data_IF_134244594214
#
_entry.id   IF_134244594214
#
_cell.length_a   1.000
_cell.length_b   1.000
_cell.length_c   1.000
_cell.angle_alpha   90.00
_cell.angle_beta   90.00
_cell.angle_gamma   90.00
#
_symmetry.space_group_name_H-M   'P 1'
#
loop_
_entity.id
_entity.type
_entity.pdbx_description
1 polymer ?
#
# COMPACT_ATOMS: atom_id res chain seq x y z
N UNK A 1 -66.70 28.47 -71.82
CA UNK A 1 -67.17 29.59 -70.63
C UNK A 1 -67.09 28.39 -69.33
N UNK A 2 -66.48 29.14 -68.36
CA UNK A 2 -67.14 28.91 -67.28
C UNK A 2 -65.81 29.00 -66.48
N UNK A 3 -66.29 30.66 -65.92
CA UNK A 3 -65.00 30.78 -64.98
C UNK A 3 -65.31 30.41 -63.57
N UNK A 4 -64.35 29.87 -62.73
CA UNK A 4 -64.46 29.48 -61.39
C UNK A 4 -62.96 30.21 -60.87
N UNK A 5 -63.33 31.82 -60.20
CA UNK A 5 -62.20 31.90 -59.25
C UNK A 5 -62.22 31.64 -58.15
N UNK A 6 -61.25 30.81 -57.41
CA UNK A 6 -60.62 30.67 -56.73
C UNK A 6 -60.13 31.70 -55.14
N UNK A 7 -60.59 32.04 -54.32
CA UNK A 7 -60.33 33.06 -53.45
C UNK A 7 -59.26 31.96 -52.73
N UNK A 8 -57.94 32.70 -52.41
CA UNK A 8 -56.70 32.23 -51.84
C UNK A 8 -57.22 32.87 -50.38
N UNK A 9 -57.38 32.59 -49.32
CA UNK A 9 -57.25 33.18 -48.31
C UNK A 9 -56.12 32.40 -47.49
N UNK A 10 -54.68 34.02 -47.55
CA UNK A 10 -53.64 33.26 -47.16
C UNK A 10 -53.89 33.52 -45.19
N UNK A 11 -53.77 32.33 -45.04
CA UNK A 11 -53.72 32.08 -43.57
C UNK A 11 -52.51 31.98 -43.36
N UNK A 12 -51.97 33.01 -43.24
CA UNK A 12 -50.11 32.98 -42.65
C UNK A 12 -50.41 33.03 -40.90
N UNK A 13 -49.92 31.70 -40.97
CA UNK A 13 -49.76 31.26 -39.24
C UNK A 13 -48.74 31.94 -39.26
N UNK A 14 -48.47 33.15 -38.09
CA UNK A 14 -47.27 33.76 -38.00
C UNK A 14 -46.91 32.59 -36.85
N UNK A 15 -45.68 31.57 -37.27
CA UNK A 15 -45.25 30.52 -36.59
C UNK A 15 -44.02 31.61 -35.83
N UNK A 16 -44.51 32.02 -34.47
CA UNK A 16 -43.40 33.25 -34.12
C UNK A 16 -42.03 31.42 -34.13
N UNK A 17 -41.04 31.43 -34.37
CA UNK A 17 -39.52 30.19 -33.82
C UNK A 17 -39.23 31.12 -32.09
N UNK A 18 -39.54 29.95 -31.66
CA UNK A 18 -39.48 29.93 -30.29
C UNK A 18 -38.30 30.35 -29.73
N UNK A 19 -38.38 31.60 -29.08
CA UNK A 19 -36.94 32.32 -28.61
C UNK A 19 -36.25 31.82 -28.24
N UNK A 20 -35.06 31.26 -28.80
CA UNK A 20 -34.13 30.65 -28.53
C UNK A 20 -33.03 31.09 -27.18
N UNK A 21 -33.16 30.73 -26.05
CA UNK A 21 -32.08 31.45 -25.06
C UNK A 21 -30.93 30.16 -24.54
N UNK A 22 -29.84 31.26 -24.98
CA UNK A 22 -28.51 30.30 -24.81
C UNK A 22 -27.52 30.55 -23.62
N UNK A 23 -27.29 30.00 -23.04
CA UNK A 23 -26.62 30.57 -21.54
C UNK A 23 -25.01 30.87 -22.11
N UNK A 24 -25.07 31.82 -21.05
CA UNK A 24 -23.58 32.81 -21.10
C UNK A 24 -22.90 32.74 -20.12
N UNK A 25 -21.68 33.03 -20.05
CA UNK A 25 -20.68 33.32 -18.92
C UNK A 25 -20.56 31.92 -18.43
N UNK A 26 -20.63 30.31 -19.00
CA UNK A 26 -20.57 29.28 -18.14
C UNK A 26 -19.42 29.81 -18.02
N UNK A 27 -19.11 29.22 -16.68
CA UNK A 27 -17.50 28.67 -15.88
C UNK A 27 -17.82 27.57 -15.61
N UNK A 28 -16.87 26.72 -14.88
CA UNK A 28 -17.00 25.01 -14.33
C UNK A 28 -15.30 25.54 -13.37
N UNK A 29 -15.57 25.22 -11.94
CA UNK A 29 -14.35 25.25 -10.96
C UNK A 29 -14.57 23.80 -10.23
N UNK A 30 -13.54 23.02 -10.39
CA UNK A 30 -13.34 22.17 -9.86
C UNK A 30 -11.94 21.78 -8.47
N UNK A 31 -12.68 21.19 -7.50
CA UNK A 31 -11.84 21.30 -6.76
C UNK A 31 -11.05 19.22 -6.15
N UNK A 32 -10.36 19.27 -6.67
CA UNK A 32 -9.57 17.92 -6.33
C UNK A 32 -9.51 17.27 -4.39
N UNK A 33 -9.98 16.80 -3.92
CA UNK A 33 -9.72 16.77 -2.75
C UNK A 33 -8.66 16.21 -2.10
N UNK A 34 -8.09 17.11 -1.06
CA UNK A 34 -6.52 16.61 -0.89
C UNK A 34 -5.28 17.21 -1.62
N UNK A 35 -6.09 18.01 -2.69
CA UNK A 35 -4.98 18.55 -4.09
C UNK A 35 -3.74 19.43 -3.20
N UNK A 36 -2.61 19.57 -3.11
CA UNK A 36 -1.60 20.53 -2.72
C UNK A 36 -0.56 20.60 -3.82
N UNK A 37 0.25 21.67 -3.59
CA UNK A 37 1.51 21.22 -4.14
C UNK A 37 2.05 20.26 -4.08
N UNK A 38 2.70 19.43 -3.19
CA UNK A 38 2.99 18.29 -3.06
C UNK A 38 2.33 16.97 -3.74
N UNK A 39 1.02 16.81 -3.51
CA UNK A 39 -0.04 16.05 -3.81
C UNK A 39 -1.05 16.66 -5.37
N UNK A 40 -0.89 16.89 -5.83
CA UNK A 40 -1.31 17.69 -6.93
C UNK A 40 -2.48 17.08 -7.56
N UNK A 41 -2.83 15.78 -7.67
CA UNK A 41 -3.85 14.84 -7.66
C UNK A 41 -4.74 14.48 -6.80
N UNK A 42 -4.69 15.41 -5.56
CA UNK A 42 -5.32 14.36 -4.88
C UNK A 42 -4.96 13.64 -3.58
N UNK A 43 -5.18 13.16 -2.46
CA UNK A 43 -4.96 12.36 -1.44
C UNK A 43 -5.26 10.94 -1.24
N UNK A 44 -5.90 10.91 -2.65
CA UNK A 44 -5.91 9.02 -2.63
C UNK A 44 -7.57 8.56 -2.81
N UNK A 45 -8.56 9.53 -2.43
CA UNK A 45 -10.06 9.43 -2.47
C UNK A 45 -10.92 9.54 -3.67
N UNK A 46 -10.03 9.89 -4.44
CA UNK A 46 -10.77 10.06 -5.59
C UNK A 46 -11.69 10.75 -5.70
N UNK A 47 -11.86 11.61 -4.88
CA UNK A 47 -13.34 12.60 -4.64
C UNK A 47 -13.19 13.57 -4.97
N UNK A 48 -13.68 14.20 -5.91
CA UNK A 48 -13.41 15.82 -6.68
C UNK A 48 -14.99 16.81 -6.64
N UNK A 49 -14.75 17.96 -6.24
CA UNK A 49 -16.22 18.50 -6.11
C UNK A 49 -15.94 19.37 -7.83
N UNK A 50 -17.13 19.77 -7.83
CA UNK A 50 -17.77 20.50 -9.37
C UNK A 50 -18.50 21.54 -9.29
N UNK A 51 -18.07 22.47 -9.43
CA UNK A 51 -18.90 24.01 -9.69
C UNK A 51 -18.96 24.94 -10.71
N UNK A 52 -20.32 25.05 -11.22
CA UNK A 52 -20.69 25.38 -12.56
C UNK A 52 -21.45 26.70 -12.42
N UNK A 53 -21.37 27.92 -13.09
CA UNK A 53 -22.31 28.70 -13.02
C UNK A 53 -22.19 29.23 -14.44
N UNK A 54 -23.51 29.72 -14.78
CA UNK A 54 -23.97 30.30 -16.21
C UNK A 54 -25.32 31.14 -16.09
N UNK A 55 -25.03 32.37 -16.48
CA UNK A 55 -26.16 33.23 -16.96
C UNK A 55 -27.04 32.79 -17.76
N UNK A 56 -28.49 32.79 -17.60
CA UNK A 56 -29.78 31.91 -18.23
C UNK A 56 -29.87 30.48 -17.55
N UNK A 57 -28.97 30.26 -17.06
CA UNK A 57 -29.25 28.31 -16.78
C UNK A 57 -29.95 27.90 -16.05
N UNK A 58 -30.57 26.91 -15.91
CA UNK A 58 -32.16 26.50 -14.90
C UNK A 58 -31.46 25.23 -15.10
N UNK A 59 -30.57 24.38 -15.48
CA UNK A 59 -29.76 23.05 -15.07
C UNK A 59 -28.31 22.79 -15.73
N UNK A 60 -27.94 22.28 -14.70
CA UNK A 60 -26.62 21.51 -15.10
C UNK A 60 -26.27 20.48 -15.58
N UNK A 61 -25.37 19.91 -16.91
CA UNK A 61 -24.96 18.04 -16.72
C UNK A 61 -24.04 17.69 -16.59
N UNK A 62 -23.18 17.41 -15.66
CA UNK A 62 -22.51 17.02 -15.34
C UNK A 62 -21.37 15.29 -15.75
N UNK A 63 -20.66 15.54 -16.90
CA UNK A 63 -20.02 14.34 -17.74
C UNK A 63 -18.22 14.37 -17.15
N UNK A 64 -18.18 13.05 -16.55
CA UNK A 64 -16.74 12.97 -15.55
C UNK A 64 -15.60 11.92 -16.59
N UNK A 65 -16.15 12.15 -17.36
CA UNK A 65 -15.21 11.34 -18.61
C UNK A 65 -15.00 10.05 -18.36
N UNK A 66 -15.53 9.19 -17.42
CA UNK A 66 -16.02 7.76 -17.14
C UNK A 66 -17.20 7.04 -17.73
N UNK A 67 -17.84 8.38 -18.39
CA UNK A 67 -19.47 7.51 -18.93
C UNK A 67 -20.37 7.70 -18.13
N UNK A 68 -20.12 8.18 -16.76
CA UNK A 68 -21.06 8.46 -15.87
C UNK A 68 -21.17 10.40 -16.11
N UNK A 69 -22.34 10.53 -15.81
CA UNK A 69 -23.47 12.09 -15.80
C UNK A 69 -24.01 11.90 -14.80
N UNK A 70 -23.89 13.30 -14.19
CA UNK A 70 -25.00 13.62 -12.79
C UNK A 70 -25.36 15.14 -13.54
N UNK A 71 -26.87 15.55 -12.93
CA UNK A 71 -27.42 16.59 -13.20
C UNK A 71 -27.75 17.46 -12.48
N UNK A 72 -27.54 18.69 -11.68
CA UNK A 72 -27.81 19.73 -11.20
C UNK A 72 -28.17 20.66 -11.58
N UNK A 73 -29.58 21.22 -10.53
CA UNK A 73 -29.90 22.66 -10.74
C UNK A 73 -29.33 23.94 -9.85
N UNK A 74 -28.16 23.03 -8.84
CA UNK A 74 -27.77 24.28 -7.99
C UNK A 74 -26.27 24.57 -8.65
N UNK A 75 -25.79 23.77 -9.93
CA UNK A 75 -24.81 23.64 -10.66
C UNK A 75 -23.53 23.27 -9.57
N UNK A 76 -23.95 22.16 -8.47
CA UNK A 76 -22.59 21.57 -8.00
C UNK A 76 -22.86 20.42 -7.56
N UNK A 77 -22.12 19.19 -8.08
CA UNK A 77 -22.09 17.84 -7.75
C UNK A 77 -20.65 17.55 -6.93
N UNK A 78 -20.43 16.60 -6.21
CA UNK A 78 -19.65 15.60 -6.13
C UNK A 78 -19.38 14.51 -6.89
N UNK A 79 -18.03 13.91 -7.29
CA UNK A 79 -18.00 12.87 -7.99
C UNK A 79 -16.89 11.89 -7.81
N UNK A 80 -17.06 10.69 -7.43
CA UNK A 80 -15.58 9.55 -7.08
C UNK A 80 -15.29 8.67 -7.95
N UNK A 81 -13.94 9.25 -8.61
CA UNK A 81 -13.22 8.57 -9.50
C UNK A 81 -12.75 7.35 -8.63
N UNK A 82 -13.05 5.93 -9.60
CA UNK A 82 -12.35 4.73 -9.08
C UNK A 82 -11.50 4.13 -9.46
N UNK A 83 -10.77 4.73 -10.72
CA UNK A 83 -9.43 3.83 -11.40
C UNK A 83 -8.53 4.07 -10.76
N UNK A 84 -7.94 2.99 -9.89
CA UNK A 84 -6.60 2.90 -9.27
C UNK A 84 -5.49 3.22 -10.08
N UNK A 85 -4.28 4.52 -9.44
CA UNK A 85 -3.82 5.08 -9.80
C UNK A 85 -4.06 6.53 -10.13
N UNK A 86 -2.61 7.20 -11.09
CA UNK A 86 -3.20 8.91 -11.44
C UNK A 86 -3.73 8.66 -12.86
N UNK A 87 -5.33 8.92 -13.36
CA UNK A 87 -6.06 8.78 -14.52
C UNK A 87 -6.32 10.11 -14.67
N UNK A 88 -6.10 10.19 -16.20
CA UNK A 88 -6.80 11.83 -16.72
C UNK A 88 -8.14 11.73 -16.99
N UNK A 89 -8.82 12.70 -16.61
CA UNK A 89 -10.84 12.63 -16.97
C UNK A 89 -10.71 14.13 -18.03
N UNK A 90 -11.13 13.79 -18.91
CA UNK A 90 -11.88 14.94 -19.27
C UNK A 90 -13.24 15.34 -19.13
N UNK A 91 -13.72 16.31 -18.13
CA UNK A 91 -14.89 16.83 -17.40
C UNK A 91 -15.71 18.07 -18.67
N UNK A 92 -16.99 17.20 -19.10
CA UNK A 92 -17.66 18.42 -19.61
C UNK A 92 -18.83 18.61 -18.82
N UNK A 93 -18.90 19.97 -18.82
CA UNK A 93 -20.38 20.59 -18.36
C UNK A 93 -21.02 21.18 -19.20
N UNK A 94 -22.93 20.91 -19.71
CA UNK A 94 -23.79 21.36 -19.90
C UNK A 94 -24.35 22.38 -19.34
N UNK A 95 -24.59 23.54 -19.65
CA UNK A 95 -25.73 24.33 -18.87
C UNK A 95 -27.04 24.75 -19.78
N UNK A 96 -27.65 24.40 -19.24
CA UNK A 96 -28.63 24.26 -20.16
C UNK A 96 -29.64 25.83 -19.51
N UNK A 97 -30.58 26.20 -20.68
CA UNK A 97 -31.56 27.34 -20.73
C UNK A 97 -33.07 26.74 -20.28
N UNK A 98 -34.11 27.83 -19.81
CA UNK A 98 -35.63 27.10 -19.53
C UNK A 98 -36.11 26.66 -21.18
N UNK A 99 -35.22 26.81 -22.52
CA UNK A 99 -35.87 27.11 -23.67
C UNK A 99 -35.44 25.36 -24.46
N UNK A 100 -34.39 24.37 -23.61
CA UNK A 100 -33.38 23.55 -23.63
C UNK A 100 -32.12 24.22 -24.41
N UNK A 101 -32.01 25.29 -25.01
CA UNK A 101 -30.83 25.30 -25.43
C UNK A 101 -29.72 25.35 -24.57
N UNK A 102 -28.45 24.97 -24.61
CA UNK A 102 -27.35 25.02 -24.12
C UNK A 102 -25.79 25.25 -24.00
N UNK A 103 -25.22 25.58 -23.46
CA UNK A 103 -23.72 25.90 -23.99
C UNK A 103 -22.84 24.97 -22.94
N UNK A 104 -21.81 25.13 -23.48
CA UNK A 104 -20.28 23.84 -23.28
C UNK A 104 -19.64 24.10 -22.69
N UNK A 105 -18.33 23.63 -21.72
CA UNK A 105 -17.19 23.59 -21.38
C UNK A 105 -16.54 22.34 -20.85
N UNK A 106 -15.40 22.09 -21.68
CA UNK A 106 -14.44 20.83 -20.95
C UNK A 106 -13.11 21.18 -19.91
N UNK A 107 -12.98 20.91 -19.25
CA UNK A 107 -11.65 20.54 -18.65
C UNK A 107 -10.73 19.18 -18.42
N UNK A 108 -9.70 18.87 -18.69
CA UNK A 108 -9.00 17.78 -18.02
C UNK A 108 -8.64 17.84 -16.76
N UNK A 109 -8.44 17.06 -15.69
CA UNK A 109 -8.29 17.01 -14.83
C UNK A 109 -7.37 15.45 -14.76
N UNK A 110 -6.70 15.22 -13.59
CA UNK A 110 -5.48 14.16 -13.51
C UNK A 110 -6.39 13.88 -11.76
N UNK A 111 -6.99 12.75 -11.09
CA UNK A 111 -6.95 12.16 -10.20
C UNK A 111 -6.34 10.77 -9.33
N UNK A 112 -5.82 11.01 -8.91
CA UNK A 112 -5.21 10.02 -7.82
C UNK A 112 -5.75 9.13 -7.38
N UNK A 113 -6.25 7.70 -7.39
CA UNK A 113 -7.18 7.02 -6.42
C UNK A 113 -6.28 5.74 -5.88
N UNK A 114 -6.26 5.76 -4.21
CA UNK A 114 -5.60 4.44 -3.82
C UNK A 114 -6.13 3.17 -4.10
N UNK A 115 -5.79 2.28 -4.07
CA UNK A 115 -6.47 1.21 -3.97
C UNK A 115 -7.18 0.54 -3.22
N UNK A 116 -8.14 0.12 -3.03
CA UNK A 116 -9.06 -0.30 -1.80
C UNK A 116 -7.80 -1.06 -0.70
N UNK A 117 -8.24 -1.12 0.56
CA UNK A 117 -7.75 -1.68 1.21
C UNK A 117 -8.08 -3.13 1.47
N UNK A 118 -7.33 -4.19 1.71
CA UNK A 118 -7.53 -5.34 1.89
C UNK A 118 -7.85 -5.28 3.23
N UNK A 119 -9.80 -6.02 3.29
CA UNK A 119 -10.33 -5.99 4.69
C UNK A 119 -9.41 -6.50 6.24
N UNK A 120 -9.26 -7.58 6.08
CA UNK A 120 -8.39 -8.67 6.98
C UNK A 120 -7.38 -8.16 7.32
N UNK A 121 -6.38 -7.99 6.34
CA UNK A 121 -5.18 -7.43 7.13
C UNK A 121 -4.86 -5.92 7.45
N UNK A 122 -6.19 -4.90 6.76
CA UNK A 122 -6.10 -3.48 7.48
C UNK A 122 -6.98 -3.29 8.90
N UNK A 123 -7.56 -4.47 8.95
CA UNK A 123 -8.03 -4.39 10.92
C UNK A 123 -6.93 -5.03 11.67
N UNK A 124 -6.06 -5.63 10.77
CA UNK A 124 -4.66 -5.61 11.81
C UNK A 124 -4.08 -4.76 12.02
N UNK A 125 -3.61 -4.19 10.69
CA UNK A 125 -3.05 -3.32 10.75
C UNK A 125 -3.27 -1.66 11.64
N UNK A 126 -4.53 -1.96 11.49
CA UNK A 126 -4.88 -0.37 11.85
C UNK A 126 -6.02 -0.34 13.02
N UNK A 127 -6.56 -2.13 13.51
CA UNK A 127 -7.08 -2.21 14.86
C UNK A 127 -8.31 -1.75 14.78
N UNK A 128 -8.95 -1.15 13.39
CA UNK A 128 -10.20 -0.49 13.05
C UNK A 128 -10.23 0.62 12.89
N UNK A 129 -9.60 1.59 14.00
CA UNK A 129 -9.20 3.05 13.80
C UNK A 129 -7.97 3.55 13.35
N UNK A 130 -6.79 2.97 14.28
CA UNK A 130 -5.40 3.93 14.48
C UNK A 130 -4.93 2.75 15.49
N UNK A 131 -3.98 1.96 15.27
CA UNK A 131 -2.84 1.12 15.54
C UNK A 131 -1.28 1.65 15.33
N UNK A 132 -0.62 1.76 16.76
CA UNK A 132 1.12 1.76 16.32
C UNK A 132 2.02 0.91 16.75
N UNK A 133 2.41 0.24 15.69
CA UNK A 133 3.53 -0.47 15.45
C UNK A 133 4.83 -0.06 15.75
N UNK A 134 5.58 -0.65 16.48
CA UNK A 134 7.17 -0.70 16.67
C UNK A 134 8.18 -1.96 16.17
N UNK A 135 9.52 -1.70 15.77
CA UNK A 135 10.55 -2.84 15.98
C UNK A 135 10.31 -3.70 17.38
N UNK A 136 9.99 -5.01 17.31
CA UNK A 136 10.02 -5.91 18.07
C UNK A 136 11.41 -6.05 18.39
N UNK A 137 12.18 -5.34 19.24
CA UNK A 137 13.70 -5.19 19.40
C UNK A 137 13.80 -6.29 20.47
N UNK A 138 13.08 -6.97 21.32
CA UNK A 138 13.38 -7.98 22.17
C UNK A 138 13.75 -9.72 21.58
N UNK A 139 12.86 -9.66 20.39
CA UNK A 139 13.03 -10.69 19.51
C UNK A 139 14.59 -11.15 18.84
N UNK A 140 14.93 -12.13 18.70
CA UNK A 140 15.53 -12.61 18.28
C UNK A 140 15.48 -12.54 16.34
N UNK A 141 16.69 -12.34 15.76
CA UNK A 141 16.45 -12.41 14.34
C UNK A 141 14.81 -11.28 14.05
N UNK A 142 14.53 -9.84 14.71
CA UNK A 142 13.69 -8.89 14.49
C UNK A 142 14.39 -8.31 14.03
N UNK A 143 15.77 -7.89 12.98
CA UNK A 143 15.93 -7.71 11.66
C UNK A 143 16.88 -8.51 11.31
N UNK A 144 16.82 -8.77 9.97
CA UNK A 144 17.67 -9.98 9.12
C UNK A 144 17.68 -9.48 7.72
N UNK A 145 18.55 -10.66 7.01
CA UNK A 145 18.48 -10.41 5.50
C UNK A 145 19.36 -11.70 5.24
N UNK A 146 18.59 -11.37 3.76
CA UNK A 146 18.71 -12.76 3.00
C UNK A 146 18.60 -12.70 1.66
N UNK A 147 18.40 -14.14 0.79
CA UNK A 147 18.35 -14.24 -0.64
C UNK A 147 16.82 -13.95 -0.98
N UNK A 148 16.38 -12.63 -1.76
CA UNK A 148 15.34 -12.28 -2.05
C UNK A 148 14.13 -13.35 -2.39
N UNK A 149 14.72 -14.62 -3.07
CA UNK A 149 13.59 -15.51 -3.35
C UNK A 149 12.82 -16.50 -2.04
N UNK A 150 13.46 -16.17 -1.13
CA UNK A 150 13.57 -17.05 0.46
C UNK A 150 12.23 -15.78 1.28
N UNK A 151 11.25 -16.42 1.79
CA UNK A 151 10.25 -16.07 2.69
C UNK A 151 10.99 -16.08 4.23
N UNK A 152 11.97 -15.60 4.45
CA UNK A 152 12.78 -15.72 5.91
C UNK A 152 14.34 -15.64 5.50
N UNK A 153 14.74 -15.21 6.41
CA UNK A 153 16.47 -14.57 6.42
C UNK A 153 17.39 -16.04 6.04
N UNK A 154 18.25 -15.82 4.82
CA UNK A 154 19.38 -17.04 4.90
C UNK A 154 20.55 -16.81 5.21
N UNK A 155 21.27 -15.04 5.50
CA UNK A 155 22.84 -14.65 5.67
C UNK A 155 22.72 -13.91 7.14
N UNK A 156 21.87 -13.51 7.65
CA UNK A 156 22.24 -12.90 8.88
C UNK A 156 21.05 -12.10 9.78
N UNK A 157 21.08 -12.48 11.09
CA UNK A 157 19.96 -12.16 11.72
C UNK A 157 20.78 -11.20 13.02
N UNK A 158 20.12 -10.41 13.73
CA UNK A 158 20.67 -9.39 14.62
C UNK A 158 20.03 -10.04 15.79
N UNK A 159 20.83 -10.37 16.96
CA UNK A 159 20.28 -10.59 18.22
C UNK A 159 19.33 -9.36 18.75
N UNK A 160 18.75 -9.58 19.96
CA UNK A 160 17.59 -8.69 20.92
C UNK A 160 19.07 -7.65 21.42
N UNK A 161 18.14 -6.71 20.92
CA UNK A 161 18.76 -5.06 21.77
C UNK A 161 19.63 -4.53 20.46
N UNK A 162 20.51 -6.04 19.35
CA UNK A 162 21.72 -5.42 18.87
C UNK A 162 21.94 -4.02 18.20
N UNK A 163 20.83 -3.83 18.13
CA UNK A 163 20.67 -1.99 17.16
C UNK A 163 20.15 -0.64 18.41
N UNK A 164 20.59 -0.59 19.50
CA UNK A 164 20.26 0.04 20.63
C UNK A 164 20.78 1.53 20.51
N UNK A 165 22.17 1.56 19.43
CA UNK A 165 22.47 2.78 19.37
C UNK A 165 21.73 3.63 17.97
N UNK A 166 21.07 3.33 17.48
CA UNK A 166 20.32 3.41 16.35
C UNK A 166 19.36 4.15 16.19
N UNK A 167 18.63 4.98 15.65
CA UNK A 167 17.26 5.43 15.49
C UNK A 167 16.46 4.19 14.98
N UNK A 168 16.38 3.05 15.50
CA UNK A 168 15.84 1.83 14.80
C UNK A 168 14.46 1.57 15.96
N UNK A 169 14.91 1.42 17.11
CA UNK A 169 13.35 1.14 18.18
C UNK A 169 12.78 2.56 18.88
N UNK A 170 12.97 3.49 18.65
CA UNK A 170 12.24 4.28 18.99
C UNK A 170 11.27 5.06 18.14
N UNK A 171 11.00 4.43 17.01
CA UNK A 171 10.49 4.88 15.85
C UNK A 171 8.78 4.09 16.02
N UNK A 172 7.78 4.96 15.94
CA UNK A 172 6.56 4.53 15.57
C UNK A 172 6.04 4.45 14.09
N UNK A 173 5.64 3.45 13.74
CA UNK A 173 4.70 3.30 12.55
C UNK A 173 3.23 3.49 12.63
N UNK A 174 2.42 4.20 12.74
CA UNK A 174 0.82 4.37 13.01
C UNK A 174 0.78 4.46 11.83
N UNK A 175 -1.01 2.97 11.96
CA UNK A 175 -1.58 3.56 10.69
C UNK A 175 -3.16 3.73 11.37
N UNK A 176 -3.68 4.43 10.08
CA UNK A 176 -5.31 4.73 9.96
C UNK A 176 -5.88 4.03 8.96
N UNK A 177 -7.37 3.74 9.73
CA UNK A 177 -8.15 3.17 8.84
C UNK A 177 -8.52 3.90 7.75
N UNK A 178 -8.60 5.44 7.07
CA UNK A 178 -8.64 5.88 6.39
C UNK A 178 -7.12 6.42 5.10
N UNK A 179 -6.31 4.86 5.72
CA UNK A 179 -5.39 5.23 4.56
C UNK A 179 -3.69 5.76 4.89
N UNK A 180 -4.02 6.82 5.93
CA UNK A 180 -3.15 7.72 6.62
C UNK A 180 -2.51 6.65 7.49
N UNK A 181 -0.83 7.07 7.12
CA UNK A 181 0.19 6.80 7.61
C UNK A 181 1.42 7.25 8.48
N UNK A 182 1.53 7.73 9.86
CA UNK A 182 2.62 8.52 10.11
C UNK A 182 3.70 7.53 10.87
N UNK A 183 4.87 8.06 10.29
CA UNK A 183 6.01 7.92 11.18
C UNK A 183 6.44 8.91 12.51
N UNK A 184 6.01 8.42 13.43
CA UNK A 184 7.45 9.10 14.34
C UNK A 184 8.98 8.65 14.86
N UNK A 185 9.39 9.12 13.84
CA UNK A 185 11.23 9.14 14.11
C UNK A 185 11.81 9.41 15.21
N UNK A 186 11.23 10.33 16.53
CA UNK A 186 11.68 10.68 17.27
C UNK A 186 12.77 11.29 17.08
N UNK A 187 13.34 12.09 16.20
CA UNK A 187 14.17 12.79 15.18
C UNK A 187 15.10 12.70 14.41
N UNK A 188 15.10 10.79 14.71
CA UNK A 188 16.32 9.99 13.13
C UNK A 188 15.87 9.07 12.67
N UNK A 189 15.97 7.74 12.08
CA UNK A 189 16.09 6.92 11.11
C UNK A 189 17.30 6.20 10.99
N UNK A 190 17.31 5.01 10.80
CA UNK A 190 18.36 3.35 10.54
C UNK A 190 18.09 3.31 8.97
N UNK A 191 18.76 3.54 8.18
CA UNK A 191 19.22 2.70 7.03
C UNK A 191 20.68 2.76 6.13
N UNK A 192 20.47 2.40 4.88
CA UNK A 192 21.80 2.74 4.00
C UNK A 192 21.69 4.12 3.44
N UNK A 193 22.86 4.17 3.71
CA UNK A 193 23.69 5.63 3.59
C UNK A 193 23.10 6.13 2.33
N UNK A 194 23.35 5.13 1.09
CA UNK A 194 23.06 5.70 -0.19
C UNK A 194 21.88 6.15 -0.92
N UNK A 195 20.96 5.14 -0.18
CA UNK A 195 19.27 5.73 -0.48
C UNK A 195 18.49 6.49 0.68
N UNK A 196 18.97 6.62 2.19
CA UNK A 196 18.92 7.37 2.69
C UNK A 196 19.28 9.24 1.89
N UNK A 197 20.49 9.28 1.68
CA UNK A 197 21.19 10.40 1.16
C UNK A 197 19.95 10.71 -0.49
N UNK A 198 19.97 9.93 -0.92
CA UNK A 198 19.40 9.79 -2.06
C UNK A 198 17.94 10.79 -2.20
N UNK A 199 17.47 9.91 -0.97
CA UNK A 199 15.41 10.35 -0.89
C UNK A 199 15.13 11.33 -0.05
N UNK A 200 16.24 11.47 0.94
CA UNK A 200 16.25 12.50 2.07
C UNK A 200 17.35 14.00 2.19
N UNK A 201 18.36 13.56 1.19
CA UNK A 201 19.33 14.77 1.09
C UNK A 201 20.41 14.08 1.59
N UNK A 202 20.92 14.92 1.94
CA UNK A 202 22.85 14.45 2.50
C UNK A 202 22.61 15.29 3.78
N UNK A 203 22.63 14.98 4.39
CA UNK A 203 23.04 15.25 6.34
C UNK A 203 24.09 15.42 6.44
N UNK A 204 25.30 14.75 6.09
CA UNK A 204 26.66 15.02 7.04
C UNK A 204 27.02 13.82 7.70
N UNK A 205 25.97 12.88 8.32
CA UNK A 205 26.08 12.16 9.26
C UNK A 205 26.85 11.14 8.75
N UNK A 206 27.61 10.65 10.11
CA UNK A 206 29.09 9.63 10.28
C UNK A 206 27.71 8.20 9.12
N UNK A 207 29.14 7.61 8.48
CA UNK A 207 28.51 6.48 7.64
C UNK A 207 29.67 5.35 7.88
N UNK A 208 28.92 4.22 8.58
CA UNK A 208 29.48 2.70 9.80
C UNK A 208 30.03 2.31 8.09
N UNK A 209 31.20 0.85 8.37
CA UNK A 209 31.67 0.17 7.90
C UNK A 209 30.69 -0.84 6.90
N UNK A 210 29.38 -0.75 7.23
CA UNK A 210 28.27 -1.53 6.36
C UNK A 210 27.65 -1.11 5.99
N UNK A 211 27.76 0.69 5.00
CA UNK A 211 27.36 1.63 4.76
C UNK A 211 26.39 2.04 4.77
N UNK A 212 25.96 2.10 6.46
CA UNK A 212 24.74 2.61 6.93
C UNK A 212 24.64 3.89 7.87
N UNK A 213 23.63 4.47 7.86
CA UNK A 213 23.68 5.98 8.96
C UNK A 213 22.57 5.44 10.42
N UNK A 214 23.24 5.58 10.97
CA UNK A 214 22.73 4.49 12.49
C UNK A 214 21.65 5.55 13.03
N UNK A 215 21.91 7.09 12.70
CA UNK A 215 21.35 8.20 13.41
C UNK A 215 20.78 9.02 12.05
N UNK A 216 20.48 8.72 10.90
CA UNK A 216 19.75 9.72 9.73
C UNK A 216 19.13 10.72 10.62
N UNK A 217 19.11 12.04 10.38
CA UNK A 217 18.20 13.08 11.25
C UNK A 217 17.24 13.34 10.59
N UNK A 218 15.67 13.13 11.07
CA UNK A 218 14.82 13.16 9.55
C UNK A 218 13.70 13.40 10.90
N UNK A 219 13.03 14.20 10.54
CA UNK A 219 11.47 14.95 11.43
C UNK A 219 10.16 13.66 11.39
N UNK A 220 9.61 13.91 11.89
CA UNK A 220 8.19 12.74 11.89
C UNK A 220 7.50 13.42 11.02
N UNK A 221 6.59 12.54 10.10
CA UNK A 221 6.11 12.78 8.58
C UNK A 221 4.85 11.83 8.80
N UNK A 222 3.80 12.49 8.38
CA UNK A 222 2.49 11.47 7.62
C UNK A 222 2.65 12.09 5.86
N UNK A 223 2.16 10.78 5.47
CA UNK A 223 1.96 9.93 4.05
C UNK A 223 0.62 9.03 4.15
N UNK A 224 0.30 8.90 2.90
CA UNK A 224 -0.51 7.45 2.66
C UNK A 224 -0.35 5.93 2.62
N UNK A 225 -0.88 5.12 2.77
CA UNK A 225 -0.39 3.63 2.56
C UNK A 225 -1.73 3.21 1.75
N UNK A 226 -1.51 1.62 1.19
CA UNK A 226 -2.34 1.16 0.65
C UNK A 226 -1.92 -0.52 0.81
N UNK A 227 -2.97 -1.30 0.66
CA UNK A 227 -2.60 -2.83 0.41
C UNK A 227 -2.90 -3.45 -0.51
N UNK A 228 -2.19 -4.09 -1.47
CA UNK A 228 -2.49 -5.18 -2.96
C UNK A 228 -2.41 -6.42 -2.09
N UNK A 229 -3.55 -7.17 -2.56
CA UNK A 229 -3.08 -9.04 -3.11
C UNK A 229 -2.65 -8.74 -4.29
N UNK A 230 -1.21 -9.22 -4.67
CA UNK A 230 -0.53 -9.27 -5.46
C UNK A 230 -0.18 -10.50 -5.63
N UNK A 231 -0.77 -11.96 -6.75
CA UNK A 231 0.14 -13.28 -6.40
C UNK A 231 -0.20 -13.48 -5.22
N UNK A 232 -0.96 -13.63 -4.54
CA UNK A 232 -1.08 -14.47 -2.84
C UNK A 232 -0.24 -13.79 -1.99
N UNK A 233 0.42 -12.72 -2.35
CA UNK A 233 1.08 -11.74 -1.43
C UNK A 233 0.42 -10.46 -1.02
N UNK A 234 0.66 -10.03 0.59
CA UNK A 234 0.37 -8.99 0.35
C UNK A 234 1.15 -7.87 0.54
N UNK A 235 0.79 -6.78 -0.74
CA UNK A 235 1.69 -5.29 -0.90
C UNK A 235 1.57 -4.69 0.11
N UNK A 236 2.07 -4.15 0.95
CA UNK A 236 1.95 -2.68 1.56
C UNK A 236 3.24 -1.58 0.83
N UNK A 237 2.05 -0.98 0.62
CA UNK A 237 2.99 0.28 -0.34
C UNK A 237 2.29 1.95 0.08
N UNK A 238 3.98 2.64 0.36
CA UNK A 238 3.57 3.95 0.92
C UNK A 238 3.86 4.68 0.07
N UNK A 239 2.83 5.94 -0.11
CA UNK A 239 3.29 7.16 -1.07
C UNK A 239 4.52 8.29 -0.61
N UNK A 240 5.52 8.93 -1.35
CA UNK A 240 6.40 9.59 -1.17
C UNK A 240 7.53 9.07 -0.54
N UNK A 241 8.15 9.52 0.57
CA UNK A 241 8.67 8.82 1.59
C UNK A 241 8.73 8.09 2.68
N UNK A 242 7.40 7.34 2.65
CA UNK A 242 6.76 6.27 3.56
C UNK A 242 8.02 5.19 3.40
N UNK A 243 8.17 4.59 4.65
CA UNK A 243 8.94 3.22 4.78
C UNK A 243 8.70 2.83 6.72
N UNK A 244 9.09 1.82 6.60
CA UNK A 244 9.06 1.32 7.65
C UNK A 244 10.43 0.25 8.01
N UNK A 245 10.72 0.88 9.39
CA UNK A 245 12.08 0.52 9.78
C UNK A 245 13.57 1.03 8.91
N UNK A 246 14.03 -0.63 8.89
CA UNK A 246 15.24 -0.24 7.90
C UNK A 246 15.27 0.54 6.72
N UNK A 247 15.69 1.86 6.40
CA UNK A 247 15.52 2.37 5.01
C UNK A 247 16.44 1.40 4.02
N UNK A 248 16.25 1.10 3.51
CA UNK A 248 16.64 0.51 1.84
C UNK A 248 16.31 0.93 0.34
N UNK A 249 16.02 2.18 0.63
CA UNK A 249 15.84 2.70 -0.63
C UNK A 249 14.25 2.28 -0.96
N UNK A 250 13.07 1.53 -0.24
CA UNK A 250 12.06 0.55 -0.86
C UNK A 250 10.59 1.48 0.38
N UNK A 251 9.59 1.79 -0.80
CA UNK A 251 8.52 2.34 -0.48
C UNK A 251 7.43 1.04 -0.07
N UNK A 252 7.92 -0.24 -0.83
CA UNK A 252 6.73 -0.91 -0.83
C UNK A 252 7.47 -2.01 -0.02
N UNK A 253 6.41 -2.70 0.92
CA UNK A 253 6.81 -4.05 1.35
C UNK A 253 6.36 -5.47 1.28
N UNK A 254 6.28 -6.94 1.52
CA UNK A 254 5.72 -7.65 1.99
C UNK A 254 5.39 -8.33 2.73
N UNK A 255 4.75 -8.36 3.56
CA UNK A 255 3.71 -8.97 4.74
C UNK A 255 3.99 -10.03 4.31
N UNK A 256 4.73 -10.86 5.31
CA UNK A 256 4.90 -12.63 5.30
C UNK A 256 4.38 -13.42 5.74
N UNK A 257 3.76 -12.76 6.94
CA UNK A 257 2.92 -13.35 7.94
C UNK A 257 2.64 -12.04 9.05
N UNK A 258 1.61 -12.28 10.15
CA UNK A 258 0.65 -11.25 11.04
C UNK A 258 0.34 -12.19 11.94
N UNK A 259 -0.58 -11.80 12.92
CA UNK A 259 -0.84 -11.95 14.25
C UNK A 259 -1.73 -10.84 14.15
N UNK A 260 -2.33 -10.93 15.27
CA UNK A 260 -3.42 -9.63 16.13
C UNK A 260 -2.44 -8.90 16.47
N UNK A 261 -0.83 -8.88 16.81
CA UNK A 261 -0.28 -8.43 17.68
C UNK A 261 1.48 -8.05 16.83
N UNK A 262 1.83 -8.94 16.20
CA UNK A 262 2.58 -8.99 15.42
C UNK A 262 3.03 -9.01 13.68
N UNK A 263 3.67 -8.68 12.93
CA UNK A 263 3.59 -8.19 11.79
C UNK A 263 5.20 -8.59 11.27
N UNK A 264 5.31 -9.65 10.67
CA UNK A 264 6.68 -10.12 9.41
C UNK A 264 6.64 -9.20 8.36
N UNK A 265 7.51 -8.55 8.07
CA UNK A 265 7.28 -7.21 6.65
C UNK A 265 8.88 -7.71 6.14
N UNK A 266 8.49 -7.66 4.69
CA UNK A 266 9.81 -8.08 4.11
C UNK A 266 9.88 -6.65 2.75
N UNK A 267 11.57 -6.10 3.09
CA UNK A 267 11.51 -5.26 1.69
C UNK A 267 12.72 -5.82 0.85
N UNK A 268 12.89 -5.73 -0.90
CA UNK A 268 13.89 -6.09 -1.87
C UNK A 268 14.43 -5.17 -2.27
N UNK A 269 15.96 -4.97 -2.06
CA UNK A 269 16.51 -3.74 -2.53
C UNK A 269 16.91 -3.80 -3.96
N UNK A 270 17.82 -2.87 -4.33
CA UNK A 270 18.13 -2.73 -5.56
C UNK A 270 19.08 -3.64 -6.46
N UNK A 271 19.85 -4.66 -4.67
CA UNK A 271 20.83 -5.58 -5.51
C UNK A 271 20.42 -6.88 -5.12
N UNK A 272 19.05 -6.87 -5.05
CA UNK A 272 18.41 -8.32 -4.52
C UNK A 272 18.32 -9.08 -3.41
N UNK A 273 18.58 -8.09 -2.65
CA UNK A 273 18.91 -8.32 -0.73
C UNK A 273 17.66 -8.67 -0.46
N UNK A 274 17.38 -9.49 0.41
CA UNK A 274 15.74 -9.34 1.34
C UNK A 274 16.78 -8.74 2.50
N UNK A 275 15.43 -7.87 3.15
CA UNK A 275 15.62 -7.47 4.58
C UNK A 275 14.39 -7.56 5.13
N UNK A 276 14.17 -8.22 6.56
CA UNK A 276 13.01 -8.77 7.17
C UNK A 276 13.16 -7.74 8.65
N UNK A 277 12.03 -7.39 8.82
CA UNK A 277 11.56 -6.61 10.35
C UNK A 277 10.28 -7.58 10.80
N UNK A 278 10.67 -8.06 12.40
CA UNK A 278 9.80 -8.47 12.60
C UNK A 278 8.96 -6.63 13.70
N UNK A 279 7.88 -6.31 13.69
CA UNK A 279 7.01 -5.05 14.17
C UNK A 279 6.32 -5.92 15.53
N UNK A 280 5.62 -4.84 16.36
CA UNK A 280 4.81 -5.20 17.17
C UNK A 280 4.24 -4.02 17.80
N UNK A 281 2.82 -4.27 17.78
CA UNK A 281 2.23 -3.24 18.78
C UNK A 281 2.40 -3.39 20.80
N UNK A 282 2.79 -4.24 21.33
CA UNK A 282 3.03 -4.88 22.22
C UNK A 282 4.31 -4.09 22.91
N UNK A 283 4.13 -3.48 24.04
CA UNK A 283 5.08 -3.21 24.60
C UNK A 283 6.64 -4.31 24.67
N UNK A 284 7.86 -3.66 24.45
CA UNK A 284 9.11 -4.09 24.47
C UNK A 284 9.66 -4.15 25.43
N UNK A 285 9.92 -5.24 26.11
CA UNK A 285 10.31 -5.31 27.42
C UNK A 285 11.99 -5.61 27.17
N UNK A 286 13.18 -4.62 27.87
CA UNK A 286 14.28 -4.72 27.94
C UNK A 286 14.59 -6.09 28.44
N UNK A 287 14.04 -6.81 29.14
CA UNK A 287 14.62 -7.79 29.54
C UNK A 287 14.10 -9.49 28.56
N UNK A 288 15.10 -10.02 28.23
CA UNK A 288 14.75 -11.02 26.74
C UNK A 288 13.36 -11.83 27.44
N UNK A 289 12.38 -11.62 26.74
CA UNK A 289 10.77 -12.70 27.30
C UNK A 289 11.74 -14.25 26.77
N UNK A 290 12.19 -15.36 27.08
CA UNK A 290 11.76 -16.40 26.81
C UNK A 290 10.54 -17.38 26.48
N UNK A 291 9.87 -16.27 26.83
CA UNK A 291 7.72 -16.88 26.63
C UNK A 291 7.57 -16.40 25.81
N UNK A 292 7.80 -15.82 24.54
CA UNK A 292 7.33 -15.15 23.50
C UNK A 292 6.22 -16.01 22.96
N UNK A 293 6.80 -17.56 23.10
CA UNK A 293 5.64 -18.52 22.39
C UNK A 293 4.89 -19.45 23.58
N UNK A 294 3.92 -19.19 24.03
CA UNK A 294 3.06 -19.03 24.75
C UNK A 294 2.06 -20.98 24.49
N UNK A 295 1.68 -21.00 23.68
CA UNK A 295 1.13 -22.17 22.76
C UNK A 295 2.37 -22.96 22.02
N UNK A 296 2.68 -24.06 22.24
CA UNK A 296 3.23 -25.19 22.19
C UNK A 296 2.64 -25.87 20.68
N UNK A 297 2.87 -25.59 19.55
CA UNK A 297 2.16 -25.66 18.32
C UNK A 297 2.55 -27.35 17.72
N UNK A 298 4.35 -27.68 17.94
CA UNK A 298 4.88 -28.99 17.82
C UNK A 298 5.93 -29.12 18.49
N UNK A 299 6.20 -30.35 19.20
CA UNK A 299 8.08 -30.98 19.70
C UNK A 299 7.84 -32.15 19.29
N UNK A 300 9.18 -32.11 19.68
CA UNK A 300 9.80 -33.91 19.22
C UNK A 300 11.12 -34.05 20.41
N UNK A 301 10.34 -35.17 21.33
CA UNK A 301 11.01 -35.20 22.66
C UNK A 301 12.25 -36.23 22.48
N UNK A 302 11.77 -37.00 21.31
CA UNK A 302 12.70 -38.14 21.21
C UNK A 302 12.50 -39.41 22.36
N UNK A 303 11.33 -39.72 23.14
CA UNK A 303 11.86 -40.39 24.25
C UNK A 303 11.65 -41.85 23.75
N UNK A 304 11.60 -42.58 22.43
CA UNK A 304 11.77 -44.09 22.30
C UNK A 304 12.71 -43.92 21.86
N UNK A 305 13.12 -45.21 21.01
CA UNK A 305 14.63 -45.77 20.19
C UNK A 305 13.83 -46.55 19.17
N UNK A 306 14.16 -45.94 18.03
CA UNK A 306 14.18 -47.05 16.62
C UNK A 306 13.99 -45.59 16.18
N UNK A 307 13.26 -46.17 14.89
CA UNK A 307 13.03 -45.56 13.40
C UNK A 307 11.82 -44.38 13.83
N UNK A 308 12.55 -43.29 13.17
CA UNK A 308 11.76 -41.90 13.26
C UNK A 308 9.80 -41.92 13.01
N UNK A 309 9.22 -40.83 14.15
CA UNK A 309 7.98 -41.19 13.95
C UNK A 309 7.34 -40.09 12.49
N UNK A 310 6.98 -41.23 11.56
CA UNK A 310 7.18 -40.69 10.25
C UNK A 310 5.45 -40.59 10.01
N UNK A 311 4.69 -39.60 11.56
CA UNK A 311 3.44 -38.83 11.52
C UNK A 311 4.11 -37.33 11.69
N UNK A 312 5.25 -37.44 12.15
CA UNK A 312 6.09 -35.60 12.57
C UNK A 312 7.05 -35.60 11.56
N UNK A 313 7.47 -36.59 10.86
CA UNK A 313 8.75 -36.55 10.13
C UNK A 313 8.96 -37.37 8.95
N UNK A 314 9.63 -36.49 7.98
CA UNK A 314 9.59 -37.25 6.79
C UNK A 314 11.16 -37.34 6.11
N UNK A 315 11.50 -38.46 5.62
CA UNK A 315 12.86 -38.33 5.15
C UNK A 315 12.76 -38.15 3.61
N UNK A 316 13.90 -37.06 3.60
CA UNK A 316 14.05 -37.00 2.05
C UNK A 316 15.18 -37.31 1.93
N UNK A 317 14.77 -38.77 0.80
CA UNK A 317 15.93 -39.95 0.16
C UNK A 317 16.31 -39.09 -1.16
N UNK A 318 17.47 -38.95 -0.98
CA UNK A 318 17.77 -38.77 -2.89
C UNK A 318 19.47 -39.59 -3.01
N UNK A 319 19.72 -40.16 -4.48
CA UNK A 319 20.57 -40.75 -4.62
C UNK A 319 22.07 -39.54 -4.95
N UNK A 320 21.31 -38.17 -5.43
CA UNK A 320 22.52 -36.88 -5.51
C UNK A 320 21.76 -36.05 -4.69
N UNK A 321 22.54 -35.12 -4.42
CA UNK A 321 21.84 -33.52 -4.05
C UNK A 321 22.51 -32.41 -5.21
N UNK A 322 21.95 -31.24 -4.73
CA UNK A 322 22.33 -30.18 -5.76
C UNK A 322 23.88 -29.49 -5.62
N UNK A 323 24.81 -29.30 -6.75
CA UNK A 323 26.01 -28.63 -6.48
C UNK A 323 26.78 -29.76 -6.51
N UNK A 324 26.72 -31.06 -7.27
CA UNK A 324 27.37 -31.79 -7.97
C UNK A 324 27.76 -32.68 -6.17
N UNK A 325 27.23 -32.86 -5.36
CA UNK A 325 27.65 -33.26 -3.81
C UNK A 325 27.57 -34.41 -4.02
N UNK A 326 28.31 -35.49 -3.41
CA UNK A 326 28.74 -37.03 -3.79
C UNK A 326 28.23 -37.75 -2.66
N UNK A 327 27.30 -36.86 -1.77
CA UNK A 327 26.61 -37.82 -1.15
C UNK A 327 24.77 -38.39 -1.23
N UNK A 328 24.51 -39.06 -0.51
CA UNK A 328 23.43 -40.25 -0.89
C UNK A 328 22.52 -39.71 0.48
N UNK A 329 21.43 -39.29 0.49
CA UNK A 329 20.62 -39.71 1.93
C UNK A 329 19.92 -40.58 1.46
N UNK A 330 19.34 -41.77 2.87
CA UNK A 330 18.93 -42.42 3.01
C UNK A 330 18.08 -42.49 4.34
N UNK A 331 16.92 -43.87 4.38
CA UNK A 331 15.57 -43.80 5.00
C UNK A 331 16.25 -44.76 6.30
N UNK A 332 17.37 -45.44 6.10
CA UNK A 332 17.79 -46.48 6.74
C UNK A 332 18.28 -46.51 8.14
N UNK A 333 18.27 -46.86 9.37
CA UNK A 333 18.47 -47.53 10.54
C UNK A 333 19.67 -46.65 11.25
N UNK A 334 20.60 -47.52 10.40
CA UNK A 334 22.13 -46.99 10.32
C UNK A 334 22.48 -45.93 9.86
N UNK A 335 21.88 -44.78 9.17
CA UNK A 335 22.04 -43.44 8.98
C UNK A 335 21.41 -42.40 9.94
N UNK A 336 19.86 -42.97 9.90
CA UNK A 336 19.13 -42.20 10.87
C UNK A 336 18.15 -42.67 11.69
N UNK A 337 18.70 -42.70 13.22
CA UNK A 337 17.86 -43.36 14.45
C UNK A 337 17.99 -42.09 15.58
N UNK A 338 16.22 -42.65 16.03
CA UNK A 338 16.44 -42.22 17.78
C UNK A 338 16.85 -43.26 18.54
N UNK A 339 17.70 -43.17 19.40
CA UNK A 339 18.15 -43.70 20.24
C UNK A 339 18.86 -42.68 21.57
N UNK A 340 18.47 -43.45 23.18
CA UNK A 340 19.25 -42.29 23.82
C UNK A 340 18.42 -41.24 23.95
N UNK A 341 17.50 -40.92 23.93
CA UNK A 341 16.49 -39.56 23.73
C UNK A 341 17.25 -38.50 23.15
N UNK A 342 17.63 -38.99 21.32
CA UNK A 342 18.19 -38.20 20.96
C UNK A 342 18.27 -38.86 19.33
N UNK A 343 17.97 -37.97 18.32
CA UNK A 343 18.13 -38.06 16.77
C UNK A 343 19.44 -37.96 16.60
N UNK A 344 19.80 -39.31 16.30
CA UNK A 344 21.02 -39.47 15.61
C UNK A 344 21.27 -39.66 14.21
N UNK A 345 22.24 -38.86 13.40
CA UNK A 345 22.34 -38.41 12.38
C UNK A 345 23.63 -39.21 11.65
N UNK A 346 24.05 -40.01 11.27
CA UNK A 346 24.90 -40.63 10.94
C UNK A 346 25.52 -40.79 9.01
N UNK A 347 26.68 -40.10 9.25
CA UNK A 347 27.76 -40.29 7.85
C UNK A 347 28.18 -41.73 7.83
N UNK A 348 28.09 -42.42 6.45
CA UNK A 348 28.96 -43.79 6.76
C UNK A 348 29.39 -43.81 4.75
#
# INVERSE_FOLDING_TARGET
MLSCSGDSGDDSTDVTDPVKIIPTNLTLSIEIVGSSSQNPNGDGSGLVRFSATANDAVNFSFRFGTGDSEESTSGVVEYTYSDVGTNPYNVNVLAYSSTNDFASTSQTISVFVLPALDPDITQVLTGGTEKSWKVNAAYDAHFSNGDKQFKYPTWWEASSFSKSNSGFYDDKFIFKADGTYIHETNGDIYGKANYLNQTFGNTGQPINSSNEIEKYSLSNYQTTFSIVKENNENKLSFQDKGFIGFFVGQHQFTIECYDDNNLFVRAVDDQNRAWYIWLTDQEVSTTPSKDLYTNLIWQEEFDYNGKIDDNKWVYEVRDQWYNEELQATTDRLENVIVQDGKLKIIAK
#
